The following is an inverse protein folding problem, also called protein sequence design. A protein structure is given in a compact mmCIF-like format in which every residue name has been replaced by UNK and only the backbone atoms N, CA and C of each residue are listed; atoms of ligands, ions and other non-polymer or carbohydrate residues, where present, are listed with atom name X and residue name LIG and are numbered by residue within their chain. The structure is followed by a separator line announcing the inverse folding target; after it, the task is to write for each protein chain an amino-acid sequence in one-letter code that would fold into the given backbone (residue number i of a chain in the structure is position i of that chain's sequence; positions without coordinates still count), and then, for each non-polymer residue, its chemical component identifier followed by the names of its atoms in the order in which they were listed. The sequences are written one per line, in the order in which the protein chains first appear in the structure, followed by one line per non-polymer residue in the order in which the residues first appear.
data_IF_764778374557
#
_entry.id   IF_764778374557
#
_cell.length_a   1.000
_cell.length_b   1.000
_cell.length_c   1.000
_cell.angle_alpha   90.00
_cell.angle_beta   90.00
_cell.angle_gamma   90.00
#
_symmetry.space_group_name_H-M   'P 1'
#
loop_
_entity.id
_entity.type
_entity.pdbx_description
1 polymer ?
#
# COMPACT_ATOMS: atom_id res chain seq x y z
N UNK A 1 7.29 -13.77 11.87
CA UNK A 1 6.65 -12.90 11.79
C UNK A 1 6.87 -11.51 11.91
N UNK A 2 8.08 -11.10 12.94
CA UNK A 2 7.97 -9.42 12.00
C UNK A 2 9.11 -9.35 11.26
N UNK A 3 10.02 -10.68 10.32
CA UNK A 3 10.68 -10.08 9.30
C UNK A 3 9.99 -10.13 8.47
N UNK A 4 8.77 -10.74 7.80
CA UNK A 4 7.88 -10.17 6.67
C UNK A 4 7.32 -9.06 6.69
N UNK A 5 6.66 -8.34 7.84
CA UNK A 5 6.62 -7.15 7.91
C UNK A 5 7.21 -6.18 7.74
N UNK A 6 8.47 -6.31 8.62
CA UNK A 6 10.09 -5.60 8.07
C UNK A 6 10.13 -5.18 6.43
N UNK A 7 10.16 -6.95 5.63
CA UNK A 7 10.11 -6.80 4.49
C UNK A 7 9.43 -5.49 3.60
N UNK A 8 8.12 -6.00 4.04
CA UNK A 8 7.17 -5.00 3.42
C UNK A 8 7.47 -3.59 3.64
N UNK A 9 7.78 -3.25 4.46
CA UNK A 9 8.26 -2.00 5.16
C UNK A 9 9.23 -1.22 4.57
N UNK A 10 10.23 -2.01 4.49
CA UNK A 10 11.41 -1.69 3.30
C UNK A 10 11.28 -1.87 2.10
N UNK A 11 10.66 -2.83 1.34
CA UNK A 11 10.40 -2.48 0.09
C UNK A 11 9.26 -1.71 -0.35
N UNK A 12 8.45 -1.35 0.48
CA UNK A 12 7.39 0.01 -0.03
C UNK A 12 8.38 1.51 0.62
N UNK A 13 8.96 1.35 1.38
CA UNK A 13 10.01 2.88 1.85
C UNK A 13 11.03 2.56 0.19
N UNK A 14 11.64 1.63 0.10
CA UNK A 14 12.09 1.78 -1.19
C UNK A 14 11.52 1.77 -2.44
N UNK A 15 10.58 1.43 -2.70
CA UNK A 15 10.17 1.73 -4.14
C UNK A 15 9.25 2.47 -4.11
N UNK A 16 8.60 3.62 -3.09
CA UNK A 16 8.35 4.84 -2.69
C UNK A 16 9.35 5.66 -2.80
N UNK A 17 10.41 5.87 -2.62
CA UNK A 17 10.97 6.53 -2.71
C UNK A 17 11.68 6.50 -3.98
N UNK A 18 12.09 5.56 -4.74
CA UNK A 18 12.63 5.41 -6.30
C UNK A 18 11.39 6.15 -6.83
N UNK A 19 10.01 5.86 -7.29
CA UNK A 19 8.99 6.20 -7.87
C UNK A 19 8.23 7.82 -7.49
N UNK A 20 9.11 8.29 -6.28
CA UNK A 20 8.63 9.73 -6.44
C UNK A 20 9.55 10.49 -6.64
N UNK A 21 10.58 9.84 -7.19
CA UNK A 21 11.65 11.01 -7.78
C UNK A 21 10.99 11.52 -9.28
N UNK A 22 10.21 10.83 -9.79
CA UNK A 22 9.51 11.56 -11.20
C UNK A 22 7.45 11.79 -10.79
N UNK A 23 7.40 12.84 -11.18
CA UNK A 23 6.18 13.08 -10.18
C UNK A 23 4.63 11.91 -11.26
N UNK A 24 4.97 11.74 -12.42
CA UNK A 24 3.91 10.74 -12.96
C UNK A 24 4.13 9.16 -12.54
N UNK A 25 5.66 8.70 -12.16
CA UNK A 25 5.33 7.21 -10.77
C UNK A 25 5.42 7.80 -9.88
N UNK A 26 5.32 8.37 -8.89
CA UNK A 26 4.67 8.93 -8.20
C UNK A 26 3.18 8.74 -8.06
N UNK A 27 2.67 9.20 -8.83
CA UNK A 27 0.97 8.78 -8.97
C UNK A 27 0.48 7.19 -9.79
N UNK A 28 1.76 6.45 -10.27
CA UNK A 28 1.92 5.51 -10.69
C UNK A 28 1.84 4.34 -9.38
N UNK A 29 2.52 4.89 -8.24
CA UNK A 29 3.02 4.01 -7.21
C UNK A 29 1.75 3.17 -6.71
N UNK A 30 0.23 3.78 -6.37
CA UNK A 30 -0.21 2.64 -5.97
C UNK A 30 -0.71 1.26 -7.03
N UNK A 31 -0.25 1.76 -8.21
CA UNK A 31 -0.55 0.32 -9.15
C UNK A 31 0.64 -0.76 -8.74
N UNK A 32 2.07 0.10 -8.68
CA UNK A 32 3.20 -0.12 -9.27
C UNK A 32 3.65 -1.15 -8.26
N UNK A 33 3.87 -0.40 -6.63
CA UNK A 33 3.83 -0.76 -5.28
C UNK A 33 2.67 -1.76 -5.19
N UNK A 34 1.40 -1.84 -5.23
CA UNK A 34 0.46 -2.67 -4.96
C UNK A 34 0.20 -4.30 -5.87
N UNK A 35 0.98 -4.26 -7.17
CA UNK A 35 1.90 -5.56 -7.65
C UNK A 35 2.55 -6.44 -6.97
N UNK A 36 3.65 -5.28 -6.70
CA UNK A 36 5.23 -5.86 -6.16
C UNK A 36 5.00 -6.47 -4.79
N UNK A 37 3.91 -5.53 -3.59
CA UNK A 37 4.05 -5.92 -2.36
C UNK A 37 2.89 -6.94 -2.11
N UNK A 38 2.32 -7.21 -3.47
CA UNK A 38 1.25 -8.20 -2.94
C UNK A 38 1.48 -9.97 -2.31
N UNK A 39 2.77 -10.17 -3.08
CA UNK A 39 3.35 -11.60 -2.78
C UNK A 39 4.00 -11.12 -1.62
N UNK A 40 4.80 -10.49 -0.46
CA UNK A 40 5.32 -10.06 0.72
C UNK A 40 4.00 -10.03 1.87
N UNK A 41 2.84 -9.34 1.34
CA UNK A 41 1.83 -9.38 2.10
C UNK A 41 0.89 -10.63 1.94
N UNK A 42 1.15 -11.04 1.33
CA UNK A 42 0.29 -12.56 1.15
C UNK A 42 1.11 -13.49 2.52
N UNK A 43 2.76 -13.53 2.26
CA UNK A 43 3.71 -14.02 2.77
C UNK A 43 3.28 -13.43 4.39
N UNK A 44 3.39 -12.95 4.58
CA UNK A 44 3.15 -12.08 5.97
C UNK A 44 1.80 -12.42 6.36
N UNK A 45 0.57 -12.56 5.46
CA UNK A 45 -0.96 -12.47 6.35
C UNK A 45 -0.72 -14.54 6.64
N UNK A 46 0.33 -14.95 5.47
CA UNK A 46 -0.04 -16.44 5.99
C UNK A 46 0.88 -16.97 7.28
N UNK A 47 1.79 -16.41 7.24
CA UNK A 47 2.87 -16.31 8.43
C UNK A 47 2.69 -16.07 9.70
N UNK A 48 1.46 -15.01 9.79
CA UNK A 48 1.53 -14.57 11.25
C UNK A 48 -0.16 -14.43 10.97
N UNK A 49 -0.95 -15.53 11.26
CA UNK A 49 -2.79 -15.88 11.17
C UNK A 49 -3.01 -15.21 12.55
N UNK A 50 -2.63 -14.42 13.34
CA UNK A 50 -3.31 -13.88 14.22
C UNK A 50 -4.19 -12.83 13.95
N UNK A 51 -5.33 -12.46 14.96
CA UNK A 51 -5.89 -11.17 15.14
C UNK A 51 -5.36 -9.94 14.55
N UNK A 52 -5.54 -8.80 14.41
CA UNK A 52 -4.68 -7.81 14.38
C UNK A 52 -3.60 -7.59 13.63
N UNK A 53 -2.81 -9.03 12.92
CA UNK A 53 -1.54 -8.41 12.47
C UNK A 53 -1.54 -7.53 10.84
N UNK A 54 -2.90 -7.56 10.48
CA UNK A 54 -2.72 -6.89 9.29
C UNK A 54 -2.93 -5.65 9.71
N UNK A 55 -4.06 -5.10 10.80
CA UNK A 55 -3.98 -3.82 10.94
C UNK A 55 -2.91 -2.84 11.51
N UNK A 56 -2.03 -3.93 12.17
CA UNK A 56 -0.27 -3.61 12.78
C UNK A 56 0.07 -3.09 11.54
N UNK A 57 0.29 -4.08 10.60
CA UNK A 57 1.07 -3.64 9.35
C UNK A 57 0.68 -2.33 8.62
N UNK A 58 -0.86 -2.40 8.47
CA UNK A 58 -1.73 -0.93 8.25
C UNK A 58 -0.89 -0.09 9.11
N UNK A 59 -1.20 -0.17 10.18
CA UNK A 59 -0.47 1.49 11.07
C UNK A 59 0.85 1.73 10.89
N UNK A 60 1.82 0.68 10.80
CA UNK A 60 2.74 1.25 10.43
C UNK A 60 3.18 1.30 9.40
N UNK A 61 2.36 0.94 8.17
CA UNK A 61 2.43 1.78 6.45
C UNK A 61 1.74 3.18 7.08
N UNK A 62 1.34 3.38 7.81
CA UNK A 62 0.27 4.56 7.55
C UNK A 62 1.27 5.30 8.72
N UNK A 63 2.05 5.50 9.53
CA UNK A 63 3.33 5.63 10.24
C UNK A 63 4.18 6.27 9.08
N UNK A 64 5.32 5.28 8.40
CA UNK A 64 6.05 5.96 7.52
C UNK A 64 5.62 6.87 6.19
N UNK A 65 4.08 6.77 6.06
CA UNK A 65 3.55 7.36 5.22
C UNK A 65 3.02 8.72 5.47
N UNK A 66 2.83 9.24 6.59
CA UNK A 66 2.68 10.29 7.35
C UNK A 66 3.39 11.35 7.56
N UNK A 67 4.53 11.45 6.66
CA UNK A 67 5.78 12.33 6.87
C UNK A 67 4.82 14.23 7.26
N UNK A 68 4.11 14.51 5.97
CA UNK A 68 3.50 15.49 5.97
C UNK A 68 2.15 15.75 6.71
N UNK A 69 1.24 15.21 6.83
CA UNK A 69 0.42 15.03 7.08
C UNK A 69 -0.37 14.22 7.89
N UNK A 70 -1.58 13.82 8.99
CA UNK A 70 -1.45 13.01 9.33
C UNK A 70 -2.64 11.61 9.19
N UNK A 71 -3.63 12.34 7.59
CA UNK A 71 -3.72 11.53 6.77
C UNK A 71 -3.36 10.39 5.97
N UNK A 72 -2.55 10.19 5.82
CA UNK A 72 -2.10 8.78 5.44
C UNK A 72 -2.35 7.43 6.83
N UNK A 73 -2.14 8.16 7.68
CA UNK A 73 -2.07 7.45 9.14
C UNK A 73 -3.93 6.77 9.00
N UNK A 74 -4.35 7.48 9.47
CA UNK A 74 -6.09 7.70 9.51
C UNK A 74 -6.80 6.51 8.57
N UNK A 75 -6.00 7.28 7.18
CA UNK A 75 -7.01 5.67 5.94
C UNK A 75 -6.35 4.69 5.84
N UNK A 76 -4.34 4.51 6.96
CA UNK A 76 -4.07 3.05 6.76
C UNK A 76 -5.02 2.58 7.82
N UNK A 77 -5.47 3.10 8.74
CA UNK A 77 -6.18 2.55 10.13
C UNK A 77 -7.57 2.21 9.44
N UNK A 78 -7.84 2.86 8.58
CA UNK A 78 -9.70 2.23 7.91
C UNK A 78 -9.12 1.08 6.94
N UNK A 79 -9.03 1.36 6.23
CA UNK A 79 -8.09 0.36 5.19
C UNK A 79 -7.85 -0.93 5.89
N UNK A 80 -6.75 -0.93 6.69
CA UNK A 80 -6.04 -2.14 7.12
C UNK A 80 -7.42 -2.72 8.39
N UNK A 81 -8.10 -2.11 9.14
CA UNK A 81 -9.59 -2.61 9.68
C UNK A 81 -10.41 -3.21 8.58
N UNK A 82 -10.58 -2.59 7.80
CA UNK A 82 -11.25 -3.17 6.72
C UNK A 82 -10.95 -4.73 6.25
N UNK A 83 -9.55 -4.87 6.09
CA UNK A 83 -8.57 -5.63 5.30
C UNK A 83 -8.43 -7.12 6.70
N UNK A 84 -8.67 -6.48 7.58
CA UNK A 84 -8.09 -7.36 8.95
C UNK A 84 -9.82 -7.83 8.95
N UNK A 85 -10.96 -7.20 8.90
CA UNK A 85 -12.39 -8.29 8.94
C UNK A 85 -12.42 -9.05 7.92
N UNK A 86 -12.29 -8.66 6.90
CA UNK A 86 -12.32 -9.89 5.38
C UNK A 86 -11.56 -10.95 6.18
N UNK A 87 -10.55 -10.70 6.52
CA UNK A 87 -10.01 -12.29 7.05
C UNK A 87 -10.19 -12.63 8.16
N UNK A 88 -10.91 -11.96 9.12
CA UNK A 88 -11.06 -13.01 10.37
C UNK A 88 -11.60 -14.00 10.60
N UNK A 89 -12.25 -13.88 9.73
CA UNK A 89 -13.12 -15.70 10.17
C UNK A 89 -12.45 -17.43 8.58
N UNK A 90 -11.48 -16.46 7.74
CA UNK A 90 -10.88 -17.03 6.70
C UNK A 90 -9.74 -16.59 7.04
N UNK A 91 -8.78 -16.52 7.31
CA UNK A 91 -7.38 -16.10 7.75
C UNK A 91 -6.55 -17.35 7.23
N UNK A 92 -6.77 -18.76 6.65
CA UNK A 92 -6.14 -19.47 5.88
C UNK A 92 -6.58 -19.65 4.46
N UNK A 93 -7.66 -18.74 4.13
CA UNK A 93 -8.20 -18.97 2.46
C UNK A 93 -7.18 -18.02 1.93
N UNK A 94 -6.76 -18.68 1.19
CA UNK A 94 -5.72 -17.64 -0.03
C UNK A 94 -6.47 -16.81 -0.78
N UNK A 95 -8.07 -16.86 -1.18
CA UNK A 95 -8.38 -15.83 -1.47
C UNK A 95 -9.33 -14.93 -0.93
N UNK A 96 -9.32 -14.96 0.09
CA UNK A 96 -9.37 -14.20 1.25
C UNK A 96 -8.94 -13.22 1.71
N UNK A 97 -7.24 -13.81 1.36
CA UNK A 97 -6.12 -13.04 1.82
C UNK A 97 -5.53 -12.58 0.56
N UNK A 98 -6.66 -12.70 -0.52
CA UNK A 98 -6.07 -11.79 -2.24
C UNK A 98 -6.82 -10.49 -1.99
N UNK A 99 -8.15 -10.70 -1.45
CA UNK A 99 -9.08 -9.39 -1.68
C UNK A 99 -8.82 -8.71 -0.36
N UNK A 100 -8.74 -9.45 0.72
CA UNK A 100 -7.82 -8.39 2.07
C UNK A 100 -6.62 -7.52 1.36
N UNK A 101 -6.23 -8.07 0.60
CA UNK A 101 -4.98 -7.34 0.08
C UNK A 101 -5.44 -6.29 -1.14
N UNK A 102 -6.45 -6.54 -2.15
CA UNK A 102 -7.06 -5.59 -2.61
C UNK A 102 -7.25 -4.33 -2.07
N UNK A 103 -7.69 -4.65 -0.78
CA UNK A 103 -8.20 -3.63 0.13
C UNK A 103 -7.57 -2.57 0.85
N UNK A 104 -6.02 -3.77 1.46
CA UNK A 104 -4.97 -3.13 2.12
C UNK A 104 -4.77 -1.81 0.92
N UNK A 105 -4.29 -2.42 -0.15
CA UNK A 105 -3.68 -1.75 -0.64
C UNK A 105 -3.96 0.22 -1.42
N UNK A 106 -5.35 -0.11 -0.51
CA UNK A 106 -5.88 1.49 -0.47
C UNK A 106 -5.66 2.20 0.37
N UNK A 107 -4.91 1.49 1.09
CA UNK A 107 -3.86 2.27 2.16
C UNK A 107 -2.61 3.29 1.50
N UNK A 108 -2.22 2.78 0.56
CA UNK A 108 -1.28 3.78 -0.37
C UNK A 108 -2.02 5.03 -1.30
N UNK A 109 -3.18 5.17 -1.28
CA UNK A 109 -4.06 6.28 -1.19
C UNK A 109 -3.29 7.33 -0.24
N UNK A 110 -3.20 7.50 1.13
CA UNK A 110 -3.27 8.13 1.80
C UNK A 110 -2.39 9.35 1.67
N UNK A 111 -0.89 9.75 1.06
CA UNK A 111 -0.48 10.28 0.76
C UNK A 111 -1.45 11.25 -0.41
N UNK A 112 -2.18 10.68 -1.48
CA UNK A 112 -2.78 11.37 -2.18
C UNK A 112 -3.67 11.90 -1.86
N UNK A 113 -4.40 11.74 -0.67
CA UNK A 113 -5.97 11.95 0.19
C UNK A 113 -4.90 13.47 1.11
N UNK A 114 -3.94 13.49 1.09
CA UNK A 114 -3.41 14.28 1.97
C UNK A 114 -2.77 15.41 0.84
N UNK A 115 -2.50 15.28 -0.60
CA UNK A 115 -2.36 15.78 -1.13
C UNK A 115 -3.92 16.67 -1.64
N UNK A 116 -4.90 16.04 -1.87
CA UNK A 116 -5.99 16.36 -1.93
C UNK A 116 -6.75 17.22 -0.89
N UNK A 117 -6.58 16.89 0.47
CA UNK A 117 -7.18 18.05 1.34
C UNK A 117 -6.63 19.16 1.82
N UNK A 118 -5.47 18.80 1.69
CA UNK A 118 -4.52 19.58 2.71
C UNK A 118 -3.06 19.95 1.12
N UNK A 119 -3.62 20.11 -0.02
CA UNK A 119 -3.03 20.05 -0.66
C UNK A 119 -1.45 21.49 -0.19
N UNK A 120 -1.85 22.29 0.08
CA UNK A 120 -0.83 23.25 0.18
C UNK A 120 -0.15 23.30 0.90
N UNK A 121 -0.29 22.72 1.91
CA UNK A 121 0.80 21.93 3.11
C UNK A 121 1.69 20.72 2.62
N UNK A 122 0.83 19.88 1.39
CA UNK A 122 1.80 18.71 1.30
C UNK A 122 2.58 19.54 0.03
N UNK A 123 2.09 20.12 -0.62
CA UNK A 123 3.16 20.66 -2.02
C UNK A 123 4.32 21.60 -1.25
N UNK A 124 3.91 22.06 -0.21
CA UNK A 124 5.02 22.99 0.71
C UNK A 124 6.26 22.15 1.26
N UNK A 125 5.69 20.82 1.74
CA UNK A 125 6.22 19.50 2.31
C UNK A 125 7.33 19.32 1.82
N UNK A 126 6.95 18.65 0.62
CA UNK A 126 7.61 18.61 -1.05
C UNK A 126 8.39 19.58 -1.35
N UNK A 127 8.55 20.87 -1.37
CA UNK A 127 9.02 21.60 -2.40
C UNK A 127 10.62 21.74 -1.43
N UNK A 128 10.74 21.24 -0.38
CA UNK A 128 12.07 21.82 0.28
C UNK A 128 12.89 20.34 0.00
N UNK A 129 12.27 19.38 -0.86
CA UNK A 129 12.48 18.21 -1.41
C UNK A 129 13.08 17.86 -2.46
N UNK A 130 11.74 17.82 -3.66
CA UNK A 130 12.35 17.64 -4.94
C UNK A 130 11.70 19.58 -5.79
N UNK A 131 11.96 20.51 -4.96
CA UNK A 131 12.46 21.82 -5.80
C UNK A 131 11.08 22.29 -6.69
N UNK A 132 10.73 23.31 -7.01
CA UNK A 132 9.86 24.29 -7.41
C UNK A 132 9.26 23.33 -8.73
N UNK A 133 10.07 23.31 -9.63
CA UNK A 133 9.47 22.56 -10.87
C UNK A 133 8.97 21.19 -10.80
N UNK A 134 9.25 20.01 -10.33
CA UNK A 134 8.74 19.04 -9.73
C UNK A 134 7.01 19.31 -9.09
N UNK A 135 7.46 20.11 -8.06
CA UNK A 135 5.51 20.70 -7.32
C UNK A 135 4.97 21.16 -8.56
N UNK A 136 5.28 22.10 -9.63
CA UNK A 136 4.52 22.92 -10.26
C UNK A 136 4.12 21.88 -11.28
N UNK A 137 4.46 20.58 -11.72
CA UNK A 137 4.56 19.42 -12.43
C UNK A 137 3.42 18.93 -11.52
N UNK A 138 3.35 18.57 -10.23
CA UNK A 138 2.65 17.65 -10.07
C UNK A 138 1.15 18.24 -9.58
N UNK A 139 1.12 20.07 -9.14
CA UNK A 139 0.45 20.72 -9.39
C UNK A 139 -0.69 20.34 -10.21
N UNK A 140 -0.53 20.28 -11.14
CA UNK A 140 -1.01 19.92 -12.72
C UNK A 140 -1.12 19.17 -13.09
N UNK A 141 -0.94 17.88 -12.27
CA UNK A 141 -1.16 16.17 -13.01
C UNK A 141 -2.16 15.98 -11.90
N UNK A 142 -2.36 16.90 -10.88
CA UNK A 142 -3.29 16.27 -9.49
C UNK A 142 -4.77 17.05 -9.29
N UNK A 143 -5.87 17.60 -10.84
CA UNK A 143 -6.96 17.60 -10.37
C UNK A 143 -7.40 17.20 -9.75
N UNK A 144 -8.71 17.51 -8.93
CA UNK A 144 -9.31 17.16 -7.89
C UNK A 144 -10.00 15.55 -8.53
N UNK A 145 -10.65 15.23 -9.68
CA UNK A 145 -11.06 14.43 -10.49
C UNK A 145 -9.82 12.83 -10.31
N UNK A 146 -8.31 13.19 -10.26
CA UNK A 146 -7.37 12.15 -10.34
C UNK A 146 -7.63 11.31 -9.30
N UNK A 147 -8.36 11.61 -8.06
CA UNK A 147 -8.38 10.48 -6.90
C UNK A 147 -9.32 9.15 -7.39
N UNK A 148 -9.92 9.26 -8.23
CA UNK A 148 -10.80 8.38 -9.09
C UNK A 148 -9.89 7.63 -9.63
N UNK A 149 -9.12 7.98 -10.31
CA UNK A 149 -8.18 7.05 -11.31
C UNK A 149 -7.20 6.64 -10.37
N UNK A 150 -6.21 7.05 -9.57
CA UNK A 150 -5.70 6.98 -8.22
C UNK A 150 -6.27 5.72 -7.47
N UNK A 151 -7.95 5.69 -7.55
CA UNK A 151 -8.08 4.48 -6.66
C UNK A 151 -7.96 3.49 -7.24
N UNK A 152 -9.08 3.57 -8.58
CA UNK A 152 -8.68 2.46 -9.72
C UNK A 152 -7.56 2.17 -10.12
N UNK A 153 -6.43 2.92 -10.06
CA UNK A 153 -4.94 2.05 -10.06
C UNK A 153 -4.49 1.20 -8.82
N UNK A 154 -4.56 1.85 -7.48
CA UNK A 154 -5.02 0.90 -6.30
C UNK A 154 -5.41 -0.22 -6.07
N UNK A 155 -6.43 -0.22 -6.47
CA UNK A 155 -7.17 -1.58 -7.02
C UNK A 155 -7.30 -2.67 -7.58
N UNK A 156 -6.66 -2.40 -8.88
CA UNK A 156 -6.20 -3.01 -9.74
C UNK A 156 -4.88 -3.65 -9.27
N UNK A 157 -4.00 -2.71 -8.69
CA UNK A 157 -2.60 -2.92 -8.46
C UNK A 157 -2.66 -3.97 -7.17
N UNK A 158 -3.61 -3.93 -6.44
CA UNK A 158 -3.78 -4.75 -5.43
C UNK A 158 -4.28 -6.10 -5.65
N UNK A 159 -5.68 -6.53 -6.88
CA UNK A 159 -6.14 -7.08 -6.85
C UNK A 159 -5.21 -7.56 -7.74
N UNK A 160 -4.15 -7.59 -8.72
CA UNK A 160 -2.78 -7.97 -9.70
C UNK A 160 -1.93 -8.67 -8.60
N UNK A 161 -1.49 -7.91 -7.68
CA UNK A 161 -0.91 -8.25 -6.86
C UNK A 161 -1.19 -9.29 -5.58
N UNK A 162 -2.74 -9.22 -5.15
CA UNK A 162 -3.08 -10.42 -4.55
C UNK A 162 -3.15 -11.78 -5.19
N UNK A 163 -3.85 -11.63 -6.49
CA UNK A 163 -3.69 -12.38 -6.93
C UNK A 163 -2.55 -13.80 -7.64
N UNK A 164 -1.41 -13.10 -7.90
CA UNK A 164 0.33 -13.17 -8.30
C UNK A 164 0.70 -14.15 -7.08
N UNK A 165 0.95 -12.96 -5.74
CA UNK A 165 1.04 -13.10 -4.77
C UNK A 165 0.71 -14.75 -4.15
N UNK A 166 -1.07 -14.87 -4.62
CA UNK A 166 -1.50 -16.08 -4.67
C UNK A 166 -1.19 -17.41 -5.09
N UNK A 167 -0.78 -17.10 -6.35
CA UNK A 167 0.12 -18.09 -7.20
C UNK A 167 1.29 -18.45 -6.88
N UNK A 168 2.10 -17.59 -6.37
CA UNK A 168 3.64 -17.91 -6.26
C UNK A 168 3.56 -18.64 -4.63
N UNK A 169 2.64 -18.27 -3.80
CA UNK A 169 2.53 -18.85 -2.32
C UNK A 169 2.12 -20.71 -2.77
N UNK A 170 0.66 -21.06 -3.74
CA UNK A 170 0.93 -21.61 -3.96
C UNK A 170 2.02 -22.80 -4.69
N UNK A 171 2.71 -22.22 -5.37
CA UNK A 171 3.61 -22.94 -6.66
C UNK A 171 4.74 -23.29 -5.27
N UNK A 172 5.17 -22.43 -4.65
CA UNK A 172 6.93 -22.69 -3.88
C UNK A 172 6.25 -22.34 -2.74
N UNK A 173 5.41 -22.20 -1.64
CA UNK A 173 5.72 -22.50 -0.12
C UNK A 173 4.86 -23.14 0.01
N UNK A 174 3.83 -23.87 -0.74
CA UNK A 174 3.06 -25.05 -0.14
C UNK A 174 3.59 -26.44 -0.58
N UNK A 175 4.59 -26.47 -1.88
CA UNK A 175 5.48 -27.41 -2.28
C UNK A 175 6.26 -27.43 -1.69
N UNK A 176 7.13 -26.70 -0.59
CA UNK A 176 8.31 -26.81 0.28
C UNK A 176 7.95 -26.71 1.62
N UNK A 177 6.61 -26.87 1.96
CA UNK A 177 6.14 -27.72 3.15
C UNK A 177 6.02 -25.95 4.40
N UNK A 178 6.27 -24.86 3.78
CA UNK A 178 6.20 -23.66 4.53
C UNK A 178 4.96 -23.02 5.15
N UNK A 179 3.61 -23.57 3.97
CA UNK A 179 2.40 -22.91 4.12
C UNK A 179 1.72 -24.34 4.46
N UNK A 180 0.83 -24.88 5.14
CA UNK A 180 -0.37 -26.00 5.22
C UNK A 180 -1.20 -25.38 3.94
#
# INVERSE_FOLDING_TARGET
AAAFGAIYLVLLTVLSSVLTIVPILFLATPLIAGIILGTVYMLYATKVPRTGAILVLAILVGLITSMATIYPLIFAVVWGLIAELITAKRRKSAGALAISYCVFNLTSMGPFFALILAKDAFLESCAGYYGEEYIATLDKLTPSWIVLVLIALALVGGLFGGLFGRKILKKHFVKAGITA
#
